data_IF_567352981975
#
_entry.id   IF_567352981975
#
_cell.length_a   1.000
_cell.length_b   1.000
_cell.length_c   1.000
_cell.angle_alpha   90.00
_cell.angle_beta   90.00
_cell.angle_gamma   90.00
#
_symmetry.space_group_name_H-M   'P 1'
#
loop_
_entity.id
_entity.type
_entity.pdbx_description
1 polymer ?
#
# COMPACT_ATOMS: atom_id res chain seq x y z
N UNK A 1 -0.02 -21.83 13.85
CA UNK A 1 -0.87 -20.47 13.46
C UNK A 1 -1.62 -20.35 11.96
N UNK A 2 -2.67 -19.66 11.35
CA UNK A 2 -3.33 -20.37 10.67
C UNK A 2 -2.76 -19.92 9.29
N UNK A 3 -2.79 -21.10 8.58
CA UNK A 3 -2.05 -21.32 7.06
C UNK A 3 -3.07 -20.34 6.20
N UNK A 4 -4.14 -20.17 6.13
CA UNK A 4 -5.13 -19.57 5.16
C UNK A 4 -5.68 -18.54 5.30
N UNK A 5 -5.82 -17.37 4.36
CA UNK A 5 -6.62 -16.06 4.90
C UNK A 5 -8.00 -16.30 5.03
N UNK A 6 -8.32 -15.90 6.56
CA UNK A 6 -9.65 -16.22 6.95
C UNK A 6 -10.16 -14.69 7.51
N UNK A 7 -11.57 -14.60 7.03
CA UNK A 7 -12.10 -13.30 7.87
C UNK A 7 -12.30 -13.55 9.06
N UNK A 8 -11.94 -12.14 9.56
CA UNK A 8 -13.01 -11.95 11.42
C UNK A 8 -13.59 -12.75 11.79
N UNK A 9 -14.57 -12.83 10.69
CA UNK A 9 -16.09 -13.64 10.66
C UNK A 9 -16.32 -15.04 11.11
N UNK A 10 -15.26 -15.74 10.10
CA UNK A 10 -14.95 -16.83 9.77
C UNK A 10 -14.59 -17.51 11.34
N UNK A 11 -14.21 -16.89 12.07
CA UNK A 11 -13.55 -17.35 13.65
C UNK A 11 -14.77 -17.90 14.49
N UNK A 12 -16.00 -17.46 14.18
CA UNK A 12 -17.01 -18.09 14.48
C UNK A 12 -17.35 -19.14 14.98
N UNK A 13 -17.45 -19.83 13.65
CA UNK A 13 -17.23 -21.18 13.58
C UNK A 13 -16.30 -22.60 14.56
N UNK A 14 -15.00 -21.48 14.55
CA UNK A 14 -13.77 -22.05 15.01
C UNK A 14 -13.88 -22.10 16.75
N UNK A 15 -14.36 -20.73 16.99
CA UNK A 15 -14.38 -20.16 18.39
C UNK A 15 -15.41 -20.36 19.24
N UNK A 16 -17.01 -20.26 18.38
CA UNK A 16 -17.85 -20.28 18.78
C UNK A 16 -18.23 -18.83 19.73
N UNK A 17 -17.45 -17.72 18.94
CA UNK A 17 -17.88 -16.34 18.98
C UNK A 17 -18.79 -15.96 17.98
N UNK A 18 -19.25 -15.18 18.57
CA UNK A 18 -20.16 -14.04 17.70
C UNK A 18 -19.01 -13.11 16.94
N UNK A 19 -19.30 -13.43 15.36
CA UNK A 19 -18.43 -13.31 14.64
C UNK A 19 -18.71 -11.66 14.07
N UNK A 20 -19.80 -10.78 14.04
CA UNK A 20 -20.12 -9.63 13.20
C UNK A 20 -19.80 -9.13 14.71
N UNK A 21 -20.31 -9.47 16.05
CA UNK A 21 -19.73 -8.66 17.12
C UNK A 21 -17.61 -8.55 17.64
N UNK A 22 -17.16 -9.12 17.20
CA UNK A 22 -15.68 -9.77 17.12
C UNK A 22 -15.14 -9.11 15.74
N UNK A 23 -15.61 -8.70 14.59
CA UNK A 23 -15.11 -7.62 13.52
C UNK A 23 -15.40 -6.47 14.15
N UNK A 24 -16.36 -6.04 14.74
CA UNK A 24 -16.44 -4.98 15.19
C UNK A 24 -15.29 -4.68 15.85
N UNK A 25 -15.52 -5.27 17.41
CA UNK A 25 -14.03 -5.40 17.91
C UNK A 25 -12.79 -4.77 17.66
N UNK A 26 -12.66 -6.17 16.93
CA UNK A 26 -11.38 -5.99 16.22
C UNK A 26 -11.09 -4.62 15.32
N UNK A 27 -11.87 -4.16 14.52
CA UNK A 27 -11.81 -2.67 14.48
C UNK A 27 -11.50 -1.70 14.88
N UNK A 28 -12.79 -1.90 15.73
CA UNK A 28 -12.68 -0.62 16.72
C UNK A 28 -11.98 -0.01 18.21
N UNK A 29 -11.28 -1.89 18.24
CA UNK A 29 -10.41 -1.72 19.45
C UNK A 29 -8.96 -2.47 19.20
N UNK A 30 -8.97 -3.56 18.89
CA UNK A 30 -8.15 -4.43 19.02
C UNK A 30 -6.65 -4.48 17.98
N UNK A 31 -7.28 -3.49 16.53
CA UNK A 31 -6.12 -4.02 15.50
C UNK A 31 -5.29 -2.37 15.69
N UNK A 32 -5.58 -1.65 16.88
CA UNK A 32 -5.49 -0.84 15.97
C UNK A 32 -5.60 0.46 15.54
N UNK A 33 -6.52 -0.31 14.18
CA UNK A 33 -6.84 1.22 12.94
C UNK A 33 -7.58 2.34 13.83
N UNK A 34 -8.12 2.47 14.66
CA UNK A 34 -8.36 3.87 15.03
C UNK A 34 -7.18 5.11 15.15
N UNK A 35 -6.18 3.97 15.95
CA UNK A 35 -4.51 5.16 16.26
C UNK A 35 -4.28 5.00 15.19
N UNK A 36 -4.39 4.38 13.69
CA UNK A 36 -3.30 3.88 13.07
C UNK A 36 -2.77 5.38 12.62
N UNK A 37 -1.48 6.13 11.79
CA UNK A 37 -1.10 7.59 12.16
C UNK A 37 -1.73 7.71 10.58
N UNK A 38 -1.78 6.89 9.22
CA UNK A 38 -2.12 6.67 8.27
C UNK A 38 -3.84 6.76 7.86
N UNK A 39 -4.77 6.83 9.21
CA UNK A 39 -6.11 7.38 9.01
C UNK A 39 -6.60 7.87 8.56
N UNK A 40 -6.15 8.95 8.37
CA UNK A 40 -6.05 10.84 8.45
C UNK A 40 -6.27 11.06 7.11
N UNK A 41 -5.52 10.46 5.81
CA UNK A 41 -5.21 9.86 4.77
C UNK A 41 -5.70 8.97 3.96
N UNK A 42 -5.35 7.92 4.80
CA UNK A 42 -5.48 6.67 4.04
C UNK A 42 -6.60 6.05 2.68
N UNK A 43 -7.40 7.42 2.49
CA UNK A 43 -8.54 7.03 1.67
C UNK A 43 -7.56 7.53 0.34
N UNK A 44 -6.46 8.50 0.42
CA UNK A 44 -5.92 8.93 -0.56
C UNK A 44 -4.49 8.81 -0.86
N UNK A 45 -3.89 7.92 0.01
CA UNK A 45 -2.11 7.55 -0.21
C UNK A 45 -2.23 6.75 0.85
N UNK A 46 -1.55 5.88 1.29
CA UNK A 46 -0.66 5.00 2.26
C UNK A 46 0.69 5.12 1.67
N UNK A 47 1.61 5.17 2.86
CA UNK A 47 3.15 5.14 2.30
C UNK A 47 3.76 4.10 3.16
N UNK A 48 4.97 3.17 3.05
CA UNK A 48 5.99 2.58 3.89
C UNK A 48 6.81 3.12 3.34
N UNK A 49 8.24 3.80 3.88
CA UNK A 49 9.09 4.00 3.49
C UNK A 49 10.28 3.67 3.82
N UNK A 50 9.92 3.00 4.22
CA UNK A 50 11.21 1.98 4.79
C UNK A 50 10.78 0.64 4.09
N UNK A 51 9.93 0.11 3.23
CA UNK A 51 10.07 -0.84 2.37
C UNK A 51 10.75 -0.42 1.16
N UNK A 52 11.18 0.85 0.83
CA UNK A 52 11.59 1.09 -0.54
C UNK A 52 13.06 0.14 -0.60
N UNK A 53 13.21 0.16 -1.90
CA UNK A 53 14.86 -0.55 -2.03
C UNK A 53 15.25 0.19 -3.31
N UNK A 54 16.34 -1.27 -4.07
CA UNK A 54 16.67 -1.30 -5.54
C UNK A 54 16.37 -0.88 -6.51
N UNK A 55 15.00 -1.71 -6.66
CA UNK A 55 14.71 -2.82 -7.99
C UNK A 55 12.78 -2.35 -7.55
N UNK A 56 12.36 -1.20 -8.30
CA UNK A 56 11.31 -1.07 -7.71
C UNK A 56 10.01 -0.91 -8.94
N UNK A 57 8.80 -1.44 -8.77
CA UNK A 57 8.10 -1.24 -9.93
C UNK A 57 6.70 -0.12 -9.91
N UNK A 58 5.94 0.68 -10.58
CA UNK A 58 5.00 1.68 -10.23
C UNK A 58 4.33 0.79 -11.73
N UNK A 59 2.82 0.87 -11.06
CA UNK A 59 2.33 -0.32 -11.52
C UNK A 59 0.60 1.22 -11.73
N UNK A 60 -0.33 0.96 -12.57
CA UNK A 60 -1.75 1.42 -12.71
C UNK A 60 -2.83 0.59 -12.43
N UNK A 61 -3.59 0.47 -11.27
CA UNK A 61 -4.45 -0.47 -11.16
C UNK A 61 -5.72 0.02 -10.70
N UNK A 62 -7.15 -1.01 -11.37
CA UNK A 62 -8.39 -0.39 -10.93
C UNK A 62 -9.34 -1.44 -9.79
N UNK A 63 -9.03 -0.73 -8.49
CA UNK A 63 -9.45 -2.07 -7.29
C UNK A 63 -11.46 -1.86 -7.86
N UNK A 64 -12.07 -1.19 -8.05
CA UNK A 64 -13.41 -1.15 -8.16
C UNK A 64 -14.22 -0.03 -8.69
N UNK A 65 -15.15 -0.40 -9.74
CA UNK A 65 -15.78 0.76 -10.55
C UNK A 65 -14.92 1.96 -10.80
N UNK A 66 -13.80 1.66 -11.85
CA UNK A 66 -13.42 2.48 -12.14
C UNK A 66 -12.27 3.31 -11.39
N UNK A 67 -12.19 3.82 -10.15
CA UNK A 67 -11.02 4.27 -9.32
C UNK A 67 -9.55 3.69 -9.37
N UNK A 68 -9.25 4.44 -10.46
CA UNK A 68 -7.44 4.36 -10.95
C UNK A 68 -6.68 4.51 -9.43
N UNK A 69 -5.61 3.83 -9.48
CA UNK A 69 -4.59 3.62 -8.47
C UNK A 69 -3.50 3.42 -8.68
N UNK A 70 -2.59 4.06 -8.26
CA UNK A 70 -0.90 3.91 -8.54
C UNK A 70 -0.67 3.39 -7.46
N UNK A 71 0.16 2.19 -7.63
CA UNK A 71 0.85 1.86 -6.61
C UNK A 71 2.17 1.03 -7.09
N UNK A 72 3.78 1.61 -5.36
CA UNK A 72 4.70 1.29 -5.96
C UNK A 72 5.19 0.07 -5.13
N UNK A 73 5.78 -0.71 -5.51
CA UNK A 73 6.32 -2.28 -5.02
C UNK A 73 7.36 -2.50 -5.28
N UNK A 74 8.39 -2.99 -3.81
CA UNK A 74 9.34 -3.21 -4.41
C UNK A 74 9.59 -4.62 -4.88
N UNK A 75 10.15 -4.81 -5.65
CA UNK A 75 10.60 -5.91 -6.81
C UNK A 75 11.09 -7.30 -6.34
N UNK A 76 12.41 -6.83 -5.04
CA UNK A 76 13.36 -7.88 -4.70
C UNK A 76 12.37 -8.38 -3.33
N UNK A 77 10.94 -7.75 -3.19
CA UNK A 77 10.50 -9.01 -2.15
C UNK A 77 9.80 -10.13 -2.62
N UNK A 78 9.43 -9.95 -4.32
CA UNK A 78 8.99 -10.79 -4.69
C UNK A 78 7.50 -11.21 -4.48
N UNK A 79 6.45 -10.00 -4.17
CA UNK A 79 5.27 -10.15 -3.19
C UNK A 79 5.12 -10.67 -1.86
N UNK A 80 6.10 -10.71 -1.39
CA UNK A 80 6.01 -11.21 -0.01
C UNK A 80 5.79 -9.82 1.30
N UNK A 81 6.23 -9.70 1.81
CA UNK A 81 6.09 -9.11 3.35
C UNK A 81 6.88 -7.89 3.23
N UNK A 82 6.56 -6.61 3.38
CA UNK A 82 7.19 -5.42 2.71
C UNK A 82 7.49 -5.14 1.26
N UNK A 83 6.32 -5.69 0.39
CA UNK A 83 6.59 -5.55 -0.87
C UNK A 83 6.00 -4.16 -1.10
N UNK A 84 5.01 -3.61 -0.57
CA UNK A 84 4.46 -2.24 -0.74
C UNK A 84 5.23 -0.87 -0.24
N UNK A 85 5.45 -0.32 -1.50
CA UNK A 85 6.16 0.83 -0.68
C UNK A 85 5.20 2.31 -0.68
N UNK A 86 3.99 2.22 -1.68
CA UNK A 86 3.08 3.21 -1.41
C UNK A 86 2.08 2.77 -2.57
N UNK A 87 0.69 3.36 -2.13
CA UNK A 87 -0.66 3.39 -2.88
C UNK A 87 -1.03 4.82 -3.19
N UNK A 88 -1.55 5.24 -4.30
CA UNK A 88 -2.19 6.45 -4.39
C UNK A 88 -2.69 6.56 -4.72
N UNK A 89 -4.52 7.14 -4.88
CA UNK A 89 -5.39 6.96 -5.11
C UNK A 89 -5.39 8.08 -6.78
N UNK A 90 -5.83 7.80 -7.62
CA UNK A 90 -5.46 8.07 -9.11
C UNK A 90 -4.11 7.95 -9.48
N UNK A 91 -3.94 8.34 -10.82
CA UNK A 91 -2.56 8.36 -11.92
C UNK A 91 -2.13 9.72 -12.01
N UNK A 92 -2.34 10.91 -11.26
CA UNK A 92 -1.82 12.17 -11.95
C UNK A 92 -0.41 11.91 -11.02
N UNK A 93 0.69 12.11 -11.87
CA UNK A 93 1.82 12.13 -11.03
C UNK A 93 2.38 13.10 -10.14
N UNK A 94 1.92 14.34 -10.18
CA UNK A 94 2.17 15.39 -9.35
C UNK A 94 1.63 14.66 -8.42
N UNK A 95 0.83 14.69 -8.00
CA UNK A 95 -0.17 13.46 -6.52
C UNK A 95 0.80 12.29 -6.21
N UNK A 96 1.19 11.61 -7.17
CA UNK A 96 2.12 10.60 -6.77
C UNK A 96 3.73 10.98 -6.05
N UNK A 97 4.00 12.27 -7.27
CA UNK A 97 5.42 12.42 -6.65
C UNK A 97 5.63 13.23 -4.98
N UNK A 98 4.07 13.96 -4.42
CA UNK A 98 4.05 14.66 -3.58
C UNK A 98 4.15 13.76 -2.12
N UNK A 99 3.72 12.40 -2.90
CA UNK A 99 3.50 11.40 -1.65
C UNK A 99 4.88 10.49 -1.49
N UNK A 100 5.70 10.08 -2.57
CA UNK A 100 7.20 9.68 -2.51
C UNK A 100 8.28 10.61 -2.25
N UNK A 101 8.03 12.11 -2.62
CA UNK A 101 8.76 13.12 -1.69
C UNK A 101 8.84 13.21 -0.15
N UNK A 102 8.28 12.43 0.53
CA UNK A 102 7.90 11.95 1.67
C UNK A 102 9.15 11.21 2.03
N UNK A 103 9.42 9.99 1.18
CA UNK A 103 10.26 9.26 1.47
C UNK A 103 11.91 9.97 1.58
N UNK A 104 12.30 9.96 2.39
CA UNK A 104 14.23 10.29 2.59
C UNK A 104 14.64 10.34 1.40
N UNK A 105 15.26 11.83 0.90
CA UNK A 105 15.97 11.74 -0.32
C UNK A 105 17.05 10.69 -0.93
N UNK A 106 17.65 10.56 0.65
CA UNK A 106 19.01 9.30 0.29
C UNK A 106 18.31 7.85 -0.12
N UNK A 107 17.40 7.46 0.55
CA UNK A 107 16.75 6.55 0.76
C UNK A 107 16.31 6.51 -1.20
N UNK A 108 15.73 7.47 -1.61
CA UNK A 108 15.17 7.51 -2.99
C UNK A 108 16.59 7.25 -4.04
N UNK A 109 17.91 8.22 -3.91
CA UNK A 109 18.76 7.80 -4.42
C UNK A 109 19.28 6.80 -4.47
N UNK A 110 18.88 5.54 -3.49
CA UNK A 110 19.59 4.07 -3.52
C UNK A 110 18.50 3.35 -4.44
N UNK A 111 17.78 3.68 -5.39
CA UNK A 111 17.07 3.10 -6.17
C UNK A 111 17.51 3.71 -7.39
N UNK A 112 17.98 1.63 -8.07
CA UNK A 112 18.60 1.64 -9.26
C UNK A 112 18.29 1.47 -10.34
N UNK A 113 16.66 0.83 -10.30
CA UNK A 113 16.30 0.27 -11.44
C UNK A 113 14.57 0.57 -10.95
N UNK A 114 13.80 0.91 -11.99
CA UNK A 114 12.39 1.13 -11.82
C UNK A 114 11.67 0.65 -12.85
N UNK A 115 10.96 -0.18 -12.88
CA UNK A 115 9.94 -0.58 -13.71
C UNK A 115 8.83 -0.23 -13.81
N UNK A 116 8.05 0.33 -15.03
CA UNK A 116 6.89 1.07 -15.22
C UNK A 116 5.88 0.53 -16.66
N UNK A 117 5.09 1.01 -16.63
CA UNK A 117 4.27 0.39 -18.19
C UNK A 117 4.35 1.72 -18.82
N UNK A 118 3.63 1.55 -19.75
CA UNK A 118 4.07 2.95 -21.03
C UNK A 118 3.42 4.01 -20.60
N UNK A 119 3.24 4.57 -20.06
CA UNK A 119 2.59 5.84 -19.31
C UNK A 119 3.31 7.60 -19.17
N UNK A 120 2.81 8.14 -20.00
CA UNK A 120 3.95 9.03 -19.88
C UNK A 120 3.64 9.96 -18.44
N UNK A 121 2.69 9.57 -17.46
CA UNK A 121 2.70 10.17 -16.31
C UNK A 121 3.42 9.10 -15.28
N UNK A 122 3.59 7.92 -15.57
CA UNK A 122 4.92 7.10 -14.45
C UNK A 122 6.00 7.41 -14.95
N UNK A 123 6.75 7.75 -16.13
CA UNK A 123 7.99 8.60 -16.37
C UNK A 123 8.32 9.82 -16.01
N UNK A 124 7.17 10.77 -15.94
CA UNK A 124 7.49 12.02 -14.96
C UNK A 124 7.41 11.33 -13.79
N UNK A 125 6.83 10.86 -12.70
CA UNK A 125 7.21 10.10 -11.45
C UNK A 125 9.29 10.13 -11.30
N UNK A 126 8.64 9.07 -12.01
CA UNK A 126 10.66 8.53 -11.87
C UNK A 126 11.70 9.38 -12.27
N UNK A 127 11.42 10.40 -13.45
CA UNK A 127 12.24 11.79 -13.79
C UNK A 127 12.51 12.95 -12.88
N UNK A 128 11.86 12.64 -11.81
CA UNK A 128 10.67 13.80 -10.79
C UNK A 128 11.97 13.15 -9.19
N UNK A 129 11.88 12.00 -9.23
CA UNK A 129 12.43 11.38 -7.90
C UNK A 129 13.56 10.58 -7.94
#
# INVERSE_FOLDING_TARGET
METSPVTCRTLEEFYHINGRSFEKQYKETLSGYRSWDQLSHAQKWLLFEDNIGKNLAIDETSLSNGELYTIVTNRDKHGRERCLVAIVAGTKSLDVCKVLDKIDEKKREEVEEVTLDLSDSMRKIVRHC
#
